data_IF_919681998578
#
_entry.id   IF_919681998578
#
_cell.length_a   1.000
_cell.length_b   1.000
_cell.length_c   1.000
_cell.angle_alpha   90.00
_cell.angle_beta   90.00
_cell.angle_gamma   90.00
#
_symmetry.space_group_name_H-M   'P 1'
#
loop_
_entity.id
_entity.type
_entity.pdbx_description
1 polymer ?
#
# COMPACT_ATOMS: atom_id res chain seq x y z
N UNK A 1 -11.95 89.68 11.70
CA UNK A 1 -12.10 89.69 12.98
C UNK A 1 -11.41 87.94 13.39
N UNK A 2 -10.19 88.23 13.90
CA UNK A 2 -9.72 87.60 14.44
C UNK A 2 -9.85 86.27 15.15
N UNK A 3 -8.89 86.04 14.80
CA UNK A 3 -7.72 84.96 16.08
C UNK A 3 -8.28 83.55 16.52
N UNK A 4 -7.85 82.75 16.96
CA UNK A 4 -6.24 82.66 16.92
C UNK A 4 -5.97 80.77 16.66
N UNK A 5 -4.30 81.01 17.01
CA UNK A 5 -3.59 79.76 16.69
C UNK A 5 -3.68 78.46 17.72
N UNK A 6 -3.52 77.58 17.67
CA UNK A 6 -3.29 76.97 18.64
C UNK A 6 -2.52 75.85 17.67
N UNK A 7 -1.59 75.89 17.79
CA UNK A 7 -0.17 74.59 17.70
C UNK A 7 -0.36 73.47 18.49
N UNK A 8 -0.98 72.20 18.37
CA UNK A 8 -0.63 71.06 19.17
C UNK A 8 0.58 69.91 18.08
N UNK A 9 1.43 70.04 18.89
CA UNK A 9 2.54 69.15 18.23
C UNK A 9 1.67 67.43 18.41
N UNK A 10 1.76 66.99 17.75
CA UNK A 10 1.79 65.36 17.41
C UNK A 10 3.21 64.72 17.39
N UNK A 11 3.66 64.58 18.26
CA UNK A 11 4.42 63.40 18.68
C UNK A 11 4.31 61.89 17.64
N UNK A 12 5.10 62.04 16.63
CA UNK A 12 5.20 60.73 15.97
C UNK A 12 6.34 59.64 16.91
N UNK A 13 5.42 58.93 17.59
CA UNK A 13 6.27 57.50 18.01
C UNK A 13 5.63 56.23 16.78
N UNK A 14 7.51 56.54 16.51
CA UNK A 14 7.35 55.18 15.22
C UNK A 14 7.80 54.03 16.45
N UNK A 15 6.58 53.34 16.23
CA UNK A 15 6.89 52.09 16.51
C UNK A 15 7.68 50.89 15.97
N UNK A 16 8.99 50.54 16.05
CA UNK A 16 9.51 49.61 15.33
C UNK A 16 8.83 48.32 15.47
N UNK A 17 8.23 47.47 14.56
CA UNK A 17 7.57 46.76 14.91
C UNK A 17 8.81 45.53 14.10
N UNK A 18 9.35 44.95 15.28
CA UNK A 18 10.62 44.30 14.91
C UNK A 18 10.12 42.50 14.72
N UNK A 19 9.89 42.17 13.12
CA UNK A 19 9.80 41.55 12.37
C UNK A 19 10.98 40.13 12.54
N UNK A 20 10.24 39.50 13.73
CA UNK A 20 11.52 38.03 14.42
C UNK A 20 11.14 37.00 13.67
N UNK A 21 11.50 37.28 11.82
CA UNK A 21 11.23 35.41 11.38
C UNK A 21 11.63 34.48 12.41
N UNK A 22 10.56 33.79 12.47
CA UNK A 22 10.55 32.89 13.17
C UNK A 22 10.94 31.89 12.36
N UNK A 23 12.31 31.41 11.88
CA UNK A 23 12.97 30.34 11.29
C UNK A 23 12.30 29.33 12.16
N UNK A 24 10.95 28.52 11.34
CA UNK A 24 10.36 26.78 11.31
C UNK A 24 11.54 26.29 11.08
N UNK A 25 12.35 25.37 11.59
CA UNK A 25 13.52 23.96 11.30
C UNK A 25 12.31 23.14 10.00
N UNK A 26 13.32 23.27 9.06
CA UNK A 26 12.97 22.62 7.92
C UNK A 26 13.44 20.93 8.54
N UNK A 27 12.55 20.29 9.11
CA UNK A 27 12.68 18.82 9.42
C UNK A 27 13.16 18.40 7.78
N UNK A 28 14.07 17.94 7.27
CA UNK A 28 14.14 17.06 5.92
C UNK A 28 13.26 15.42 6.38
N UNK A 29 12.53 15.93 5.75
CA UNK A 29 11.61 14.22 5.68
C UNK A 29 12.57 13.67 5.50
N UNK A 30 12.76 12.72 6.68
CA UNK A 30 13.20 11.76 6.73
C UNK A 30 12.97 10.61 6.00
N UNK A 31 13.94 10.15 4.97
CA UNK A 31 14.00 8.76 4.59
C UNK A 31 13.12 7.87 4.93
N UNK A 32 12.50 7.19 4.39
CA UNK A 32 11.22 5.78 5.37
C UNK A 32 12.40 4.63 5.79
N UNK A 33 12.68 5.03 6.84
CA UNK A 33 13.80 4.21 8.16
C UNK A 33 13.04 3.14 8.61
N UNK A 34 13.68 2.12 8.96
CA UNK A 34 13.36 0.88 9.44
C UNK A 34 13.03 -0.65 8.53
N UNK A 35 12.98 -1.45 9.77
CA UNK A 35 12.19 -3.39 8.75
C UNK A 35 11.31 -2.82 7.70
N UNK A 36 9.99 -2.25 8.09
CA UNK A 36 8.82 -1.99 7.37
C UNK A 36 9.73 -1.49 5.72
N UNK A 37 9.87 -0.04 5.99
CA UNK A 37 10.16 0.47 4.88
C UNK A 37 11.35 0.01 3.84
N UNK A 38 12.04 -0.93 4.53
CA UNK A 38 12.94 -1.73 3.65
C UNK A 38 12.69 -3.20 3.11
N UNK A 39 11.54 -3.53 3.87
CA UNK A 39 10.75 -4.52 2.90
C UNK A 39 10.11 -4.05 1.96
N UNK A 40 9.36 -3.08 1.92
CA UNK A 40 8.96 -2.75 0.63
C UNK A 40 9.49 -1.94 -0.62
N UNK A 41 10.46 -1.32 0.26
CA UNK A 41 11.78 -1.39 -0.91
C UNK A 41 12.41 -2.58 -1.92
N UNK A 42 12.68 -3.75 -0.87
CA UNK A 42 13.71 -4.49 -1.38
C UNK A 42 12.82 -5.28 -2.35
N UNK A 43 11.23 -5.13 -2.21
CA UNK A 43 9.75 -6.06 -2.55
C UNK A 43 10.01 -5.31 -4.02
N UNK A 44 9.60 -4.14 -4.01
CA UNK A 44 9.93 -3.00 -5.39
C UNK A 44 10.92 -2.78 -5.89
N UNK A 45 12.01 -3.00 -5.57
CA UNK A 45 13.47 -3.45 -6.71
C UNK A 45 13.24 -4.96 -7.07
N UNK A 46 12.98 -5.81 -5.97
CA UNK A 46 12.75 -6.99 -6.67
C UNK A 46 11.78 -7.48 -7.65
N UNK A 47 10.45 -7.29 -7.49
CA UNK A 47 9.61 -6.41 -8.48
C UNK A 47 9.95 -6.37 -10.36
N UNK A 48 10.53 -5.26 -10.20
CA UNK A 48 11.21 -4.95 -11.19
C UNK A 48 12.59 -5.06 -11.66
N UNK A 49 13.07 -6.30 -10.86
CA UNK A 49 13.96 -6.90 -11.64
C UNK A 49 13.01 -8.00 -12.30
N UNK A 50 12.28 -8.81 -11.79
CA UNK A 50 11.44 -9.91 -12.32
C UNK A 50 11.09 -9.22 -13.80
N UNK A 51 10.60 -8.11 -14.04
CA UNK A 51 10.07 -7.69 -15.01
C UNK A 51 10.99 -7.09 -16.10
N UNK A 52 12.38 -6.59 -15.84
CA UNK A 52 13.17 -6.29 -16.56
C UNK A 52 13.81 -7.85 -17.50
N UNK A 53 14.34 -8.62 -16.06
CA UNK A 53 14.66 -10.03 -16.44
C UNK A 53 14.22 -11.27 -17.43
N UNK A 54 12.66 -10.98 -16.97
CA UNK A 54 11.62 -12.40 -17.43
C UNK A 54 10.33 -11.50 -18.26
N UNK A 55 10.09 -12.46 -19.39
CA UNK A 55 9.17 -11.87 -20.33
C UNK A 55 7.65 -12.37 -19.92
N UNK A 56 6.88 -11.89 -20.39
CA UNK A 56 5.32 -12.61 -19.75
C UNK A 56 5.47 -13.94 -19.89
N UNK A 57 4.82 -14.79 -19.34
CA UNK A 57 4.80 -16.12 -18.72
C UNK A 57 5.28 -17.03 -17.36
N UNK A 58 5.22 -17.85 -17.75
CA UNK A 58 5.51 -19.01 -16.51
C UNK A 58 6.18 -18.53 -15.69
N UNK A 59 7.85 -18.35 -15.85
CA UNK A 59 9.09 -18.09 -15.21
C UNK A 59 8.59 -16.85 -14.59
N UNK A 60 8.17 -15.85 -15.14
CA UNK A 60 7.71 -14.34 -14.53
C UNK A 60 6.52 -14.86 -13.71
N UNK A 61 5.54 -15.47 -13.55
CA UNK A 61 4.30 -15.98 -12.50
C UNK A 61 5.31 -16.78 -11.47
N UNK A 62 6.25 -17.52 -11.84
CA UNK A 62 7.23 -18.53 -11.02
C UNK A 62 7.89 -17.39 -9.86
N UNK A 63 8.14 -16.63 -10.26
CA UNK A 63 9.31 -15.28 -9.45
C UNK A 63 8.68 -14.33 -8.56
N UNK A 64 6.70 -14.15 -9.41
CA UNK A 64 6.29 -13.37 -8.66
C UNK A 64 5.52 -14.21 -7.43
N UNK A 65 4.92 -15.26 -7.59
CA UNK A 65 4.90 -16.08 -6.81
C UNK A 65 5.82 -16.44 -5.47
N UNK A 66 7.04 -16.40 -6.01
CA UNK A 66 7.99 -16.47 -4.39
C UNK A 66 7.78 -14.96 -4.48
N UNK A 67 7.70 -14.00 -4.69
CA UNK A 67 7.96 -12.67 -3.95
C UNK A 67 6.43 -12.72 -3.07
N UNK A 68 5.51 -13.15 -3.25
CA UNK A 68 4.22 -12.65 -2.67
C UNK A 68 4.04 -14.11 -1.48
N UNK A 69 5.02 -15.46 -1.33
CA UNK A 69 5.15 -16.20 -0.62
C UNK A 69 5.72 -15.50 0.47
N UNK A 70 6.79 -14.66 -0.25
CA UNK A 70 7.83 -14.24 1.22
C UNK A 70 7.58 -13.04 1.61
N UNK A 71 7.24 -11.90 1.11
CA UNK A 71 6.78 -10.72 1.29
C UNK A 71 5.35 -9.96 2.10
N UNK A 72 4.78 -11.02 2.02
CA UNK A 72 3.56 -10.95 2.21
C UNK A 72 2.70 -11.76 3.10
N UNK A 73 2.16 -11.84 3.92
CA UNK A 73 1.50 -12.92 4.82
C UNK A 73 0.05 -13.05 4.21
N UNK A 74 0.21 -13.73 3.11
CA UNK A 74 -0.83 -14.38 2.32
C UNK A 74 -1.48 -15.19 3.52
N UNK A 75 -1.28 -16.05 4.43
CA UNK A 75 -2.80 -16.72 5.08
C UNK A 75 -3.35 -15.80 5.48
N UNK A 76 -2.74 -14.94 6.57
CA UNK A 76 -3.65 -13.93 7.03
C UNK A 76 -4.47 -13.13 6.31
N UNK A 77 -4.20 -12.48 5.36
CA UNK A 77 -4.80 -11.80 4.02
C UNK A 77 -5.61 -12.72 3.15
N UNK A 78 -5.46 -13.66 2.73
CA UNK A 78 -6.52 -14.71 2.21
C UNK A 78 -7.58 -15.30 3.51
N UNK A 79 -7.32 -15.27 4.40
CA UNK A 79 -8.46 -15.42 5.18
C UNK A 79 -9.10 -14.57 6.02
N UNK A 80 -8.48 -13.54 5.80
CA UNK A 80 -9.24 -12.08 5.93
C UNK A 80 -10.14 -11.72 4.28
N UNK A 81 -9.38 -11.98 3.79
CA UNK A 81 -10.79 -11.75 2.49
C UNK A 81 -11.63 -12.51 2.32
N UNK A 82 -11.10 -13.77 2.69
CA UNK A 82 -12.54 -15.15 2.83
C UNK A 82 -13.81 -14.81 3.43
N UNK A 83 -13.20 -14.07 4.83
CA UNK A 83 -14.20 -13.26 5.68
C UNK A 83 -14.98 -14.61 6.65
N UNK A 84 -16.49 -14.68 6.51
CA UNK A 84 -17.49 -15.02 7.26
C UNK A 84 -17.27 -16.71 6.90
N UNK A 85 -16.88 -16.91 5.66
CA UNK A 85 -17.10 -18.20 4.90
C UNK A 85 -15.66 -19.54 5.19
N UNK A 86 -14.65 -18.33 5.64
CA UNK A 86 -13.17 -18.92 6.19
C UNK A 86 -13.79 -20.14 7.37
N UNK A 87 -14.73 -19.52 8.57
CA UNK A 87 -14.97 -20.01 9.53
C UNK A 87 -15.85 -21.58 9.14
N UNK A 88 -16.36 -21.40 8.49
CA UNK A 88 -17.71 -22.43 7.42
C UNK A 88 -16.93 -23.91 6.39
N UNK A 89 -15.54 -23.51 5.61
CA UNK A 89 -14.81 -23.60 4.99
C UNK A 89 -14.39 -25.01 5.94
N UNK A 90 -13.84 -26.00 5.09
CA UNK A 90 -13.62 -27.39 5.55
C UNK A 90 -12.00 -27.14 5.65
N UNK A 91 -11.43 -28.22 6.30
CA UNK A 91 -9.70 -28.06 6.28
C UNK A 91 -9.16 -28.09 5.11
N UNK A 92 -10.01 -28.84 3.91
CA UNK A 92 -9.37 -29.35 2.80
C UNK A 92 -9.96 -27.53 1.93
N UNK A 93 -10.83 -27.26 1.82
CA UNK A 93 -11.15 -26.32 0.93
C UNK A 93 -10.38 -24.89 1.66
N UNK A 94 -10.18 -25.04 2.99
CA UNK A 94 -9.25 -23.71 3.51
C UNK A 94 -7.80 -24.24 2.61
N UNK A 95 -7.16 -25.25 2.98
CA UNK A 95 -5.88 -25.79 2.56
C UNK A 95 -5.67 -25.40 0.45
N UNK A 96 -6.99 -25.39 -0.09
CA UNK A 96 -7.36 -25.42 -1.60
C UNK A 96 -7.54 -24.04 -1.64
N UNK A 97 -8.09 -23.44 -0.82
CA UNK A 97 -8.12 -21.83 -1.35
C UNK A 97 -6.88 -20.83 -1.29
N UNK A 98 -5.99 -21.34 -0.12
CA UNK A 98 -4.74 -20.18 0.51
C UNK A 98 -3.97 -20.54 -0.62
N UNK A 99 -3.75 -21.87 -1.50
CA UNK A 99 -3.13 -22.19 -2.80
C UNK A 99 -3.50 -21.60 -4.34
N UNK A 100 -4.89 -21.85 -4.28
CA UNK A 100 -5.36 -20.88 -5.49
C UNK A 100 -5.38 -19.71 -5.49
N UNK A 101 -5.45 -19.05 -4.21
CA UNK A 101 -5.18 -17.05 -4.42
C UNK A 101 -3.94 -17.05 -4.38
N UNK A 102 -2.97 -17.75 -4.05
CA UNK A 102 -1.44 -17.27 -4.42
C UNK A 102 -1.06 -17.36 -5.79
N UNK A 103 -1.76 -18.60 -6.74
CA UNK A 103 -1.43 -18.59 -7.82
C UNK A 103 -2.25 -18.04 -8.67
N UNK A 104 -3.31 -17.45 -8.14
CA UNK A 104 -4.13 -16.71 -9.16
C UNK A 104 -3.37 -14.87 -9.01
N UNK A 105 -3.17 -14.85 -7.88
CA UNK A 105 -2.73 -13.19 -7.65
C UNK A 105 -1.06 -13.23 -8.18
N UNK A 106 -0.37 -14.67 -8.21
CA UNK A 106 0.74 -14.48 -8.83
C UNK A 106 0.35 -14.47 -10.63
N UNK A 107 -0.03 -14.59 -11.01
CA UNK A 107 -1.12 -14.61 -12.36
C UNK A 107 -0.98 -13.18 -12.86
N UNK A 108 -2.11 -12.99 -12.01
CA UNK A 108 -2.77 -11.48 -12.41
C UNK A 108 -1.58 -10.41 -12.47
N UNK A 109 -0.82 -10.38 -11.18
CA UNK A 109 0.31 -9.74 -11.20
C UNK A 109 1.35 -9.79 -12.13
N UNK A 110 1.83 -10.97 -12.36
CA UNK A 110 2.93 -11.56 -13.70
C UNK A 110 2.36 -10.49 -14.82
N UNK A 111 0.75 -10.50 -15.54
CA UNK A 111 0.04 -9.65 -15.88
C UNK A 111 0.49 -8.66 -16.24
N UNK A 112 -0.58 -7.78 -14.91
CA UNK A 112 -0.27 -6.19 -15.08
C UNK A 112 0.95 -6.12 -15.29
N UNK A 113 2.23 -6.21 -14.33
CA UNK A 113 3.50 -5.74 -14.62
C UNK A 113 4.10 -5.76 -16.01
N UNK A 114 3.32 -6.72 -17.27
CA UNK A 114 3.91 -6.63 -18.24
C UNK A 114 3.50 -4.90 -19.20
N UNK A 115 3.21 -4.33 -18.86
CA UNK A 115 3.07 -3.11 -19.32
C UNK A 115 3.76 -2.05 -18.37
N UNK A 116 4.88 -2.79 -17.22
CA UNK A 116 5.69 -1.49 -16.93
C UNK A 116 6.59 -0.72 -18.07
N UNK A 117 6.53 0.56 -17.73
CA UNK A 117 7.20 1.41 -18.40
C UNK A 117 8.14 2.35 -17.95
N UNK A 118 8.55 2.04 -16.74
CA UNK A 118 9.63 2.50 -15.88
C UNK A 118 8.73 3.77 -15.14
N UNK A 119 7.83 2.97 -13.97
CA UNK A 119 7.17 3.52 -13.16
C UNK A 119 7.99 3.82 -11.95
N UNK A 120 7.94 4.60 -10.86
CA UNK A 120 9.05 4.49 -9.88
C UNK A 120 7.93 4.26 -8.83
N UNK A 121 8.33 3.60 -7.77
CA UNK A 121 8.15 4.04 -6.15
C UNK A 121 8.76 4.27 -5.59
N UNK A 122 8.22 6.07 -4.78
CA UNK A 122 9.23 6.64 -3.62
C UNK A 122 8.39 6.77 -2.30
N UNK A 123 9.00 5.92 -1.59
CA UNK A 123 8.72 6.11 0.04
C UNK A 123 8.30 7.24 0.49
N UNK A 124 7.60 7.39 1.15
CA UNK A 124 7.05 8.53 2.01
C UNK A 124 7.22 8.57 3.61
N UNK A 125 6.49 8.55 4.31
CA UNK A 125 6.31 8.36 5.46
C UNK A 125 6.16 7.46 6.18
N UNK A 126 6.62 6.16 7.23
CA UNK A 126 6.55 5.17 7.95
C UNK A 126 5.69 5.64 9.40
N UNK A 127 4.38 5.18 10.08
CA UNK A 127 3.78 5.55 10.68
C UNK A 127 3.87 4.36 11.59
N UNK A 128 4.21 3.96 12.67
CA UNK A 128 3.92 3.08 13.77
C UNK A 128 2.79 3.15 14.42
N UNK A 129 1.96 2.20 14.30
CA UNK A 129 0.32 1.74 14.85
C UNK A 129 0.48 1.21 16.29
N UNK A 130 1.33 0.89 16.98
CA UNK A 130 1.93 -0.58 17.68
C UNK A 130 1.74 -1.80 17.50
N UNK A 131 2.04 -2.58 18.77
CA UNK A 131 1.87 -4.32 18.26
C UNK A 131 2.41 -4.75 17.27
N UNK A 132 3.51 -3.91 16.61
CA UNK A 132 4.16 -4.68 15.49
C UNK A 132 3.71 -4.10 14.14
N UNK A 133 2.71 -3.71 14.04
CA UNK A 133 2.23 -2.39 12.61
C UNK A 133 2.76 -1.38 12.08
N UNK A 134 3.29 -1.56 10.99
CA UNK A 134 3.83 -0.12 11.00
C UNK A 134 2.55 0.13 9.78
N UNK A 135 2.42 1.37 9.07
CA UNK A 135 2.10 1.65 7.32
C UNK A 135 3.47 2.76 7.12
N UNK A 136 3.26 2.12 5.85
CA UNK A 136 4.48 2.91 4.96
C UNK A 136 3.97 3.68 4.06
N UNK A 137 3.63 4.61 3.67
CA UNK A 137 3.46 6.02 2.34
C UNK A 137 4.13 5.46 1.48
N UNK A 138 3.49 5.45 0.22
CA UNK A 138 4.05 5.69 -0.89
C UNK A 138 3.58 6.39 -2.13
N UNK A 139 4.65 6.41 -3.14
CA UNK A 139 3.90 7.47 -4.18
C UNK A 139 4.59 6.54 -5.28
N UNK A 140 3.34 5.50 -6.40
CA UNK A 140 3.93 5.17 -7.46
C UNK A 140 3.81 6.19 -8.88
N UNK A 141 4.53 6.85 -9.09
CA UNK A 141 5.09 7.54 -9.85
C UNK A 141 5.23 7.30 -11.34
N UNK A 142 4.00 7.56 -12.39
CA UNK A 142 3.80 7.26 -13.58
C UNK A 142 4.39 7.53 -14.57
N UNK A 143 4.86 7.17 -15.84
CA UNK A 143 5.59 7.98 -16.95
C UNK A 143 4.60 9.20 -17.37
N UNK A 144 3.42 8.68 -17.31
CA UNK A 144 2.24 10.14 -17.82
C UNK A 144 1.05 10.08 -16.65
N UNK A 145 0.76 11.17 -16.58
CA UNK A 145 -0.68 11.64 -15.32
C UNK A 145 -0.31 11.72 -13.73
N UNK A 146 -0.93 11.07 -12.67
CA UNK A 146 -0.56 11.56 -11.42
C UNK A 146 0.24 10.68 -10.90
N UNK A 147 0.87 11.01 -9.98
CA UNK A 147 1.06 9.89 -8.92
C UNK A 147 -0.02 9.12 -8.27
N UNK A 148 0.00 7.62 -8.48
CA UNK A 148 -0.85 6.77 -7.50
C UNK A 148 -0.37 6.43 -5.81
N UNK A 149 -1.14 7.11 -4.92
CA UNK A 149 -0.95 6.29 -3.80
C UNK A 149 -1.07 5.40 -2.92
N UNK A 150 0.06 4.71 -2.84
CA UNK A 150 -0.17 3.04 -1.92
C UNK A 150 0.05 3.63 -0.85
N UNK A 151 -0.25 2.98 0.27
CA UNK A 151 -0.36 2.34 1.35
C UNK A 151 0.11 1.06 1.90
N UNK A 152 1.10 0.90 2.33
CA UNK A 152 1.39 -0.84 2.84
C UNK A 152 1.03 -0.41 4.66
N UNK A 153 0.57 -1.81 4.73
CA UNK A 153 0.50 -2.46 6.14
C UNK A 153 1.24 -3.65 6.30
N UNK A 154 2.21 -3.17 7.33
CA UNK A 154 3.17 -4.35 7.31
C UNK A 154 3.37 -4.47 9.11
N UNK A 155 3.61 -6.17 9.13
CA UNK A 155 3.05 -6.17 10.10
C UNK A 155 4.64 -7.22 10.65
N UNK A 156 5.10 -6.80 11.80
CA UNK A 156 6.58 -8.01 12.78
C UNK A 156 5.54 -8.85 13.77
N UNK A 157 5.60 -10.04 13.71
CA UNK A 157 4.89 -11.08 14.41
C UNK A 157 6.35 -11.79 15.03
N UNK A 158 7.62 -10.97 14.89
CA UNK A 158 8.43 -12.17 15.64
C UNK A 158 9.45 -12.45 14.72
N UNK A 159 9.09 -13.44 13.38
CA UNK A 159 9.67 -13.92 12.17
C UNK A 159 10.15 -13.02 11.69
N UNK A 160 9.82 -11.54 11.04
CA UNK A 160 10.60 -10.51 10.47
C UNK A 160 9.39 -10.20 9.97
N UNK A 161 9.34 -8.78 9.03
CA UNK A 161 8.14 -8.16 8.57
C UNK A 161 7.57 -8.68 7.84
N UNK A 162 6.44 -8.78 7.44
CA UNK A 162 5.03 -8.90 6.15
C UNK A 162 4.35 -7.91 6.16
N UNK A 163 4.48 -7.96 4.82
CA UNK A 163 2.80 -7.15 4.12
C UNK A 163 1.33 -7.77 4.52
N UNK A 164 0.41 -7.13 4.87
CA UNK A 164 -0.96 -7.82 5.70
C UNK A 164 -1.83 -7.05 4.75
N UNK A 165 -1.71 -5.75 4.44
CA UNK A 165 -2.65 -5.32 3.48
C UNK A 165 -2.14 -4.04 2.53
N UNK A 166 -2.53 -4.06 1.46
CA UNK A 166 -2.00 -2.69 0.30
C UNK A 166 -3.19 -2.02 -0.08
N UNK A 167 -3.26 -0.69 0.17
CA UNK A 167 -4.27 0.47 0.12
C UNK A 167 -3.92 1.12 -1.00
N UNK A 168 -4.65 0.78 -2.25
CA UNK A 168 -4.34 2.11 -3.56
C UNK A 168 -5.56 3.16 -3.19
N UNK A 169 -5.16 4.52 -3.20
CA UNK A 169 -6.05 5.26 -3.19
C UNK A 169 -6.78 5.59 -2.12
N UNK A 170 -5.97 5.08 -0.92
CA UNK A 170 -6.63 4.60 0.22
C UNK A 170 -7.81 3.62 0.52
N UNK A 171 -8.17 2.54 -0.69
CA UNK A 171 -8.83 1.57 -0.71
C UNK A 171 -8.24 0.35 -0.58
N UNK A 172 -8.68 -0.53 0.65
CA UNK A 172 -7.90 -1.81 1.02
C UNK A 172 -8.01 -2.71 -0.05
N UNK A 173 -7.24 -3.58 -0.37
CA UNK A 173 -6.93 -4.50 -1.36
C UNK A 173 -7.43 -5.52 -0.43
N UNK A 174 -7.23 -6.21 0.14
CA UNK A 174 -8.03 -7.15 1.37
C UNK A 174 -9.29 -6.55 1.17
N UNK A 175 -10.11 -5.78 1.74
CA UNK A 175 -11.55 -5.56 1.65
C UNK A 175 -11.94 -5.59 0.39
N UNK A 176 -11.46 -5.09 -0.42
CA UNK A 176 -11.62 -5.27 -2.45
C UNK A 176 -11.96 -7.05 -2.21
N UNK A 177 -10.87 -7.68 -2.21
CA UNK A 177 -10.89 -8.87 -2.30
C UNK A 177 -12.24 -9.75 -1.26
N UNK A 178 -12.31 -9.08 -0.24
CA UNK A 178 -14.05 -10.10 0.77
C UNK A 178 -14.87 -10.00 -0.11
N UNK A 179 -14.59 -8.65 -0.65
CA UNK A 179 -16.33 -8.03 -1.33
C UNK A 179 -16.91 -8.90 -2.29
N UNK A 180 -15.64 -9.08 -3.45
CA UNK A 180 -15.47 -10.29 -4.07
C UNK A 180 -15.83 -11.22 -4.34
N UNK A 181 -14.74 -11.52 -3.16
CA UNK A 181 -15.37 -13.66 -3.37
C UNK A 181 -16.36 -13.90 -2.46
N UNK A 182 -17.07 -12.61 -2.08
CA UNK A 182 -18.51 -12.96 -0.96
C UNK A 182 -19.93 -12.80 -1.77
N UNK A 183 -19.08 -11.72 -3.26
CA UNK A 183 -20.26 -11.56 -4.27
C UNK A 183 -20.53 -13.00 -5.25
N UNK A 184 -18.89 -13.40 -5.31
CA UNK A 184 -19.03 -14.65 -6.12
C UNK A 184 -19.62 -16.29 -5.50
N UNK A 185 -19.08 -15.94 -4.37
CA UNK A 185 -19.87 -17.53 -3.66
C UNK A 185 -21.40 -16.91 -3.10
N UNK A 186 -21.98 -15.55 -3.30
CA UNK A 186 -23.52 -15.73 -3.19
C UNK A 186 -24.28 -15.94 -4.48
N UNK A 187 -23.33 -15.52 -5.29
CA UNK A 187 -23.75 -15.67 -6.93
C UNK A 187 -23.92 -17.27 -7.23
N UNK A 188 -22.90 -18.36 -6.53
CA UNK A 188 -22.80 -19.58 -6.59
C UNK A 188 -23.36 -20.16 -5.54
N UNK A 189 -24.57 -19.58 -5.17
CA UNK A 189 -25.65 -20.87 -3.98
C UNK A 189 -24.40 -20.76 -2.71
N UNK A 190 -23.48 -20.15 -2.38
CA UNK A 190 -23.09 -20.08 -0.99
C UNK A 190 -22.33 -20.99 -1.00
N UNK A 191 -21.45 -21.11 -2.17
CA UNK A 191 -20.53 -22.45 -2.37
C UNK A 191 -19.22 -22.00 -2.34
N UNK A 192 -18.31 -21.99 -1.53
CA UNK A 192 -16.81 -21.92 -1.19
C UNK A 192 -15.89 -22.29 -2.33
N UNK A 193 -16.42 -23.55 -2.69
CA UNK A 193 -15.51 -24.76 -3.86
C UNK A 193 -15.58 -23.96 -5.29
N UNK A 194 -17.30 -23.47 -5.27
CA UNK A 194 -17.24 -22.60 -6.62
C UNK A 194 -16.16 -21.61 -6.83
N UNK A 195 -15.46 -20.95 -6.17
CA UNK A 195 -15.04 -19.60 -5.88
C UNK A 195 -13.49 -20.55 -5.52
N UNK A 196 -12.98 -21.33 -5.11
CA UNK A 196 -11.87 -21.94 -5.22
C UNK A 196 -11.63 -22.66 -7.08
N UNK A 197 -12.75 -23.07 -7.17
CA UNK A 197 -12.07 -23.59 -8.73
C UNK A 197 -12.11 -22.66 -9.85
N UNK A 198 -12.59 -21.47 -9.72
CA UNK A 198 -12.57 -20.02 -10.52
C UNK A 198 -11.57 -19.68 -10.46
N UNK A 199 -10.45 -19.66 -9.06
CA UNK A 199 -9.62 -18.91 -8.40
C UNK A 199 -8.31 -20.25 -9.18
N UNK A 200 -8.36 -21.52 -8.92
CA UNK A 200 -7.27 -22.46 -9.80
C UNK A 200 -7.27 -22.14 -11.17
N UNK A 201 -8.69 -21.97 -12.03
CA UNK A 201 -8.52 -21.41 -13.28
C UNK A 201 -7.83 -20.56 -13.64
N UNK A 202 -7.91 -19.50 -13.08
CA UNK A 202 -7.18 -18.45 -12.98
C UNK A 202 -5.78 -18.76 -12.93
N UNK A 203 -5.20 -19.44 -12.24
CA UNK A 203 -4.03 -19.60 -11.62
C UNK A 203 -3.63 -20.41 -12.73
N UNK A 204 -3.94 -21.07 -13.53
CA UNK A 204 -3.37 -22.28 -14.87
C UNK A 204 -2.94 -20.79 -16.08
#
# INVERSE_FOLDING_TARGET
MLLLLRRRAVLTASLMFALTAFALPLVPARAADGPAAKLIEDTAAQVIEIIKDKPPGPDRQAAIRQVLLTDFDLPTMSRSALGTHWATATPDQQKRFLAAVVDAEARIYSERFGHYGGQTLVLGKVTDRGNGVSMVDSKLNQTTGQPISIQWEVRDSGSGPRITDVRIEGVSMVTTRRSDFNSYIQGHGGQVDALITELENRGR
#
